data_IF_744694401632
#
_entry.id   IF_744694401632
#
_cell.length_a   1.000
_cell.length_b   1.000
_cell.length_c   1.000
_cell.angle_alpha   90.00
_cell.angle_beta   90.00
_cell.angle_gamma   90.00
#
_symmetry.space_group_name_H-M   'P 1'
#
loop_
_entity.id
_entity.type
_entity.pdbx_description
1 polymer ?
#
# COMPACT_ATOMS: atom_id res chain seq x y z
N UNK A 1 -17.99 8.02 -0.35
CA UNK A 1 -16.82 8.22 -1.57
C UNK A 1 -17.13 6.91 -2.34
N UNK A 2 -17.14 6.66 -3.94
CA UNK A 2 -17.41 5.37 -4.69
C UNK A 2 -15.55 4.63 -4.36
N UNK A 3 -15.47 3.75 -4.60
CA UNK A 3 -14.42 2.78 -3.79
C UNK A 3 -13.20 2.95 -4.88
N UNK A 4 -13.02 3.41 -6.00
CA UNK A 4 -12.84 3.20 -6.93
C UNK A 4 -11.81 4.72 -6.48
N UNK A 5 -12.55 5.42 -6.20
CA UNK A 5 -12.15 6.98 -5.52
C UNK A 5 -10.96 6.59 -4.34
N UNK A 6 -12.05 6.01 -3.52
CA UNK A 6 -11.15 6.06 -2.05
C UNK A 6 -9.78 4.61 -2.46
N UNK A 7 -9.70 3.86 -3.15
CA UNK A 7 -8.73 2.99 -3.48
C UNK A 7 -7.99 3.75 -3.97
N UNK A 8 -8.00 5.03 -5.21
CA UNK A 8 -6.93 5.82 -5.23
C UNK A 8 -6.23 6.75 -3.79
N UNK A 9 -7.40 7.51 -3.77
CA UNK A 9 -6.72 8.08 -1.91
C UNK A 9 -5.58 7.10 -1.03
N UNK A 10 -6.37 6.03 -0.96
CA UNK A 10 -5.39 4.68 0.28
C UNK A 10 -4.27 5.19 -0.82
N UNK A 11 -4.27 5.08 -1.57
CA UNK A 11 -2.44 4.63 -3.20
C UNK A 11 -1.81 5.79 -2.43
N UNK A 12 -2.70 7.20 -2.98
CA UNK A 12 -1.83 8.17 -2.80
C UNK A 12 -1.10 8.84 -0.96
N UNK A 13 -2.25 8.36 -0.34
CA UNK A 13 -1.52 8.45 0.83
C UNK A 13 -0.35 7.80 1.32
N UNK A 14 -0.18 6.11 0.86
CA UNK A 14 0.92 5.38 0.89
C UNK A 14 2.16 5.74 0.01
N UNK A 15 1.97 6.64 -0.78
CA UNK A 15 2.96 7.23 -1.53
C UNK A 15 3.72 8.44 -0.97
N UNK A 16 2.93 9.16 -0.49
CA UNK A 16 3.30 10.84 0.15
C UNK A 16 4.73 10.78 0.78
N UNK A 17 5.33 9.83 1.23
CA UNK A 17 6.68 9.95 1.46
C UNK A 17 7.29 10.02 0.25
N UNK A 18 7.58 9.83 -1.03
CA UNK A 18 8.16 10.54 -1.85
C UNK A 18 8.17 11.30 -2.14
N UNK A 19 7.60 12.96 -1.70
CA UNK A 19 7.24 14.03 -1.65
C UNK A 19 8.11 14.28 -0.76
N UNK A 20 8.51 13.82 0.55
CA UNK A 20 9.20 14.42 1.42
C UNK A 20 10.15 14.45 1.62
N UNK A 21 11.24 15.87 2.02
CA UNK A 21 11.96 16.16 2.36
C UNK A 21 12.84 15.34 3.39
N UNK A 22 14.26 15.51 3.33
CA UNK A 22 15.23 14.31 3.55
C UNK A 22 15.20 13.99 5.31
N UNK A 23 14.12 14.69 6.01
CA UNK A 23 14.25 14.63 7.67
C UNK A 23 12.81 13.30 7.89
N UNK A 24 11.80 13.60 6.93
CA UNK A 24 10.95 12.54 7.04
C UNK A 24 11.21 11.45 5.85
N UNK A 25 12.25 11.38 5.02
CA UNK A 25 12.51 10.07 4.52
C UNK A 25 13.62 9.17 5.59
N UNK A 26 14.70 9.73 6.01
CA UNK A 26 15.33 9.08 7.19
C UNK A 26 14.34 8.50 8.12
N UNK A 27 13.00 9.37 8.74
CA UNK A 27 12.44 8.61 9.32
C UNK A 27 11.60 7.55 8.87
N UNK A 28 11.20 7.35 7.57
CA UNK A 28 10.81 6.40 7.09
C UNK A 28 11.62 5.01 7.01
N UNK A 29 12.80 5.56 6.60
CA UNK A 29 14.10 4.58 6.16
C UNK A 29 14.46 3.88 7.48
N UNK A 30 14.51 4.16 8.78
CA UNK A 30 14.65 3.88 9.99
C UNK A 30 12.86 3.06 10.21
N UNK A 31 12.12 3.36 10.24
CA UNK A 31 10.75 2.29 10.79
C UNK A 31 10.92 1.41 9.73
N UNK A 32 11.48 1.24 8.16
CA UNK A 32 11.04 0.05 7.08
C UNK A 32 12.79 -0.51 7.96
N UNK A 33 13.51 -0.58 8.00
CA UNK A 33 14.55 -1.14 8.60
C UNK A 33 14.26 -2.10 10.25
N UNK A 34 12.96 -1.04 10.81
CA UNK A 34 12.71 -1.76 12.10
C UNK A 34 11.82 -2.75 11.68
N UNK A 35 11.33 -2.84 10.51
CA UNK A 35 10.66 -4.00 9.93
C UNK A 35 11.47 -4.98 9.81
N UNK A 36 12.49 -4.92 9.48
CA UNK A 36 13.83 -6.16 8.75
C UNK A 36 13.96 -6.74 10.07
N UNK A 37 14.43 -5.96 11.23
CA UNK A 37 15.12 -6.66 12.49
C UNK A 37 14.49 -6.23 13.48
N UNK A 38 12.74 -6.24 14.52
CA UNK A 38 11.97 -5.30 14.78
C UNK A 38 12.23 -5.51 16.35
N UNK A 39 12.30 -4.51 17.24
CA UNK A 39 12.65 -4.04 19.00
C UNK A 39 11.69 -4.89 19.40
N UNK A 40 11.82 -4.98 20.58
CA UNK A 40 10.26 -5.16 21.44
C UNK A 40 9.37 -3.77 21.45
N UNK A 41 9.98 -2.62 21.62
CA UNK A 41 9.48 -1.44 21.75
C UNK A 41 8.83 -1.19 20.21
N UNK A 42 9.54 -1.65 19.02
CA UNK A 42 8.28 -1.52 17.40
C UNK A 42 7.47 -2.47 17.87
N UNK A 43 7.55 -3.67 18.37
CA UNK A 43 6.56 -4.73 18.21
C UNK A 43 5.44 -3.78 18.78
N UNK A 44 5.68 -3.76 19.64
CA UNK A 44 4.47 -2.97 21.06
C UNK A 44 3.83 -1.83 20.11
N UNK A 45 4.59 -0.63 19.42
CA UNK A 45 3.69 0.41 18.57
C UNK A 45 3.11 -0.26 17.77
N UNK A 46 4.04 -0.84 16.66
CA UNK A 46 3.08 -1.29 15.68
C UNK A 46 1.55 -1.94 15.78
N UNK A 47 1.69 -2.95 17.19
CA UNK A 47 0.26 -3.63 17.48
C UNK A 47 -0.58 -2.05 18.06
N UNK A 48 0.00 -1.87 18.54
CA UNK A 48 -1.07 -0.77 19.26
C UNK A 48 -1.73 0.45 17.80
N UNK A 49 -0.43 1.21 17.20
CA UNK A 49 -0.63 2.00 16.67
C UNK A 49 -1.53 1.59 15.06
N UNK A 50 -1.29 0.09 14.60
CA UNK A 50 -1.14 -0.28 13.27
C UNK A 50 -2.84 -0.80 13.15
N UNK A 51 -3.84 -1.56 14.26
CA UNK A 51 -4.94 -1.83 14.43
C UNK A 51 -5.90 -1.08 13.61
N UNK A 52 -5.63 0.25 13.86
CA UNK A 52 -7.03 0.96 13.16
C UNK A 52 -6.82 0.98 11.74
N UNK A 53 -5.14 1.25 11.38
CA UNK A 53 -4.91 1.14 9.97
C UNK A 53 -5.36 -0.26 9.08
N UNK A 54 -5.04 -1.29 9.92
CA UNK A 54 -5.55 -2.56 9.28
C UNK A 54 -6.88 -2.65 9.02
N UNK A 55 -7.80 -2.04 10.17
CA UNK A 55 -9.00 -2.45 10.03
C UNK A 55 -9.61 -1.53 8.79
N UNK A 56 -8.96 -0.42 8.64
CA UNK A 56 -9.96 0.74 7.16
C UNK A 56 -9.11 0.08 6.06
N UNK A 57 -7.72 -0.65 6.09
CA UNK A 57 -7.14 -0.99 5.27
C UNK A 57 -8.24 -2.59 4.58
N UNK A 58 -8.72 -3.52 5.93
CA UNK A 58 -9.47 -4.44 5.17
C UNK A 58 -10.87 -4.08 4.89
N UNK A 59 -11.35 -3.15 5.68
CA UNK A 59 -12.33 -2.54 4.89
C UNK A 59 -12.68 -1.59 3.53
N UNK A 60 -11.96 -1.22 3.53
CA UNK A 60 -11.88 -0.67 1.63
C UNK A 60 -11.33 -2.40 0.68
N UNK A 61 -10.85 -3.03 1.21
CA UNK A 61 -10.81 -4.56 0.40
C UNK A 61 -11.67 -5.00 0.52
N UNK A 62 -12.95 -5.25 1.55
CA UNK A 62 -14.36 -5.56 1.24
C UNK A 62 -15.24 -5.00 0.34
N UNK A 63 -15.06 -3.65 0.33
CA UNK A 63 -15.81 -2.67 -0.80
C UNK A 63 -15.66 -3.71 -2.46
N UNK A 64 -14.22 -4.24 -2.41
CA UNK A 64 -14.26 -4.72 -3.36
C UNK A 64 -14.17 -6.16 -3.81
N UNK A 65 -13.78 -7.05 -2.48
CA UNK A 65 -14.24 -8.85 -2.46
C UNK A 65 -15.28 -8.92 -0.96
N UNK A 66 -16.36 -8.33 -1.28
CA UNK A 66 -17.49 -8.55 0.20
C UNK A 66 -17.72 -10.13 -0.03
N UNK A 67 -17.44 -10.71 -0.36
CA UNK A 67 -17.44 -12.29 -0.15
C UNK A 67 -16.78 -12.95 0.37
N UNK A 68 -15.35 -12.02 0.41
CA UNK A 68 -13.91 -12.45 0.72
C UNK A 68 -13.98 -13.22 2.98
N UNK A 69 -13.38 -13.25 2.94
CA UNK A 69 -13.51 -13.56 4.18
C UNK A 69 -12.17 -12.72 4.92
N UNK A 70 -12.27 -12.63 6.66
CA UNK A 70 -11.12 -11.69 7.07
C UNK A 70 -9.77 -11.95 6.71
N UNK A 71 -9.18 -13.08 6.61
CA UNK A 71 -8.04 -13.32 6.55
C UNK A 71 -7.62 -13.30 5.17
N UNK A 72 -8.16 -13.47 3.57
CA UNK A 72 -7.97 -12.91 2.41
C UNK A 72 -8.25 -11.11 2.02
N UNK A 73 -9.17 -10.72 3.16
CA UNK A 73 -9.02 -9.06 2.89
C UNK A 73 -7.51 -8.62 3.80
N UNK A 74 -7.05 -9.03 4.36
CA UNK A 74 -5.79 -9.15 5.81
C UNK A 74 -4.88 -9.09 4.47
N UNK A 75 -4.94 -10.28 3.60
CA UNK A 75 -3.43 -10.40 2.68
C UNK A 75 -3.73 -9.80 1.49
N UNK A 76 -4.90 -9.24 1.19
CA UNK A 76 -5.15 -8.47 -0.12
C UNK A 76 -4.83 -7.07 0.49
N UNK A 77 -5.38 -6.25 1.88
CA UNK A 77 -4.47 -5.02 2.43
C UNK A 77 -2.90 -5.12 2.50
N UNK A 78 -2.32 -6.17 3.06
CA UNK A 78 -0.67 -6.23 2.74
C UNK A 78 -0.66 -6.28 1.86
N UNK A 79 -0.92 -6.79 0.75
CA UNK A 79 -0.54 -6.82 -0.50
C UNK A 79 -0.90 -5.02 -1.15
N UNK A 80 -1.35 -4.91 -1.09
CA UNK A 80 -1.75 -3.41 -1.69
C UNK A 80 -0.74 -2.27 -1.17
N UNK A 81 -0.49 -2.61 0.12
CA UNK A 81 0.66 -1.88 0.90
C UNK A 81 2.06 -2.06 0.23
N UNK A 82 2.42 -3.06 0.43
CA UNK A 82 3.53 -3.79 -0.63
C UNK A 82 3.54 -3.57 -1.84
N UNK A 83 2.70 -3.11 -2.48
CA UNK A 83 2.55 -2.51 -3.63
C UNK A 83 3.22 -1.16 -4.19
N UNK A 84 2.75 -0.48 -2.84
CA UNK A 84 2.98 0.80 -2.37
C UNK A 84 4.63 1.45 -2.21
N UNK A 85 4.59 0.66 -0.94
CA UNK A 85 5.93 0.77 -0.16
C UNK A 85 7.06 0.25 -1.29
N UNK A 86 7.17 -0.42 -2.02
CA UNK A 86 8.33 -0.50 -2.58
C UNK A 86 8.75 0.22 -3.62
N UNK A 87 8.59 1.30 -3.85
CA UNK A 87 8.63 2.79 -4.35
C UNK A 87 9.17 3.10 -3.49
N UNK A 88 8.60 3.70 -2.46
CA UNK A 88 9.18 4.30 -1.11
C UNK A 88 10.83 3.90 -0.36
N UNK A 89 10.66 2.61 -0.23
CA UNK A 89 11.49 2.40 0.10
C UNK A 89 12.81 1.96 -0.91
N UNK A 90 12.98 1.51 -2.04
CA UNK A 90 13.77 1.47 -2.98
C UNK A 90 13.46 2.75 -4.11
N UNK A 91 12.92 4.04 -3.44
CA UNK A 91 13.26 5.25 -4.09
C UNK A 91 14.91 5.80 -4.54
N UNK A 92 15.26 5.58 -3.99
CA UNK A 92 17.36 5.74 -4.33
C UNK A 92 17.72 4.89 -5.54
N UNK A 93 17.53 3.56 -5.73
CA UNK A 93 17.77 3.06 -6.84
C UNK A 93 16.86 3.02 -8.11
N UNK A 94 15.46 3.50 -7.65
CA UNK A 94 15.23 4.12 -8.77
C UNK A 94 14.82 5.16 -9.19
N UNK A 95 15.86 6.13 -8.33
CA UNK A 95 16.01 7.58 -9.16
C UNK A 95 17.27 7.03 -10.10
N UNK A 96 17.52 5.87 -10.05
CA UNK A 96 18.42 5.95 -11.36
C UNK A 96 18.20 5.49 -12.77
N UNK A 97 18.78 5.21 -14.23
CA UNK A 97 18.10 5.00 -14.94
C UNK A 97 17.98 3.13 -15.09
N UNK A 98 17.31 2.65 -15.69
CA UNK A 98 16.49 3.22 -17.06
C UNK A 98 15.17 3.75 -16.60
N UNK A 99 14.87 3.30 -14.79
CA UNK A 99 13.49 3.97 -14.06
C UNK A 99 13.57 5.67 -14.04
N UNK A 100 14.73 6.39 -13.79
CA UNK A 100 14.64 7.65 -13.17
C UNK A 100 13.94 8.28 -12.70
N UNK A 101 13.45 7.37 -11.39
CA UNK A 101 12.22 7.91 -10.64
C UNK A 101 12.48 9.19 -9.92
N UNK A 102 11.22 10.25 -10.62
CA UNK A 102 11.78 11.88 -8.94
C UNK A 102 11.19 11.98 -8.20
N UNK A 103 11.49 12.79 -7.65
CA UNK A 103 10.62 12.89 -6.24
C UNK A 103 9.82 14.24 -6.24
N UNK A 104 8.20 13.71 -5.85
CA UNK A 104 7.19 15.09 -6.11
C UNK A 104 6.13 14.36 -6.38
N UNK A 105 5.01 15.58 -6.35
CA UNK A 105 3.44 15.04 -6.30
C UNK A 105 3.53 14.40 -7.97
N UNK A 106 3.78 14.86 -8.88
CA UNK A 106 4.16 14.54 -10.80
C UNK A 106 4.39 12.88 -10.33
N UNK A 107 5.09 12.31 -9.87
CA UNK A 107 5.84 11.44 -9.60
C UNK A 107 4.58 10.42 -8.90
N UNK A 108 4.06 11.07 -7.82
CA UNK A 108 2.71 10.28 -6.54
C UNK A 108 1.50 10.17 -7.24
N UNK A 109 0.69 11.03 -8.62
CA UNK A 109 0.46 11.30 -9.02
C UNK A 109 0.09 10.44 -10.22
N UNK A 110 1.01 10.13 -11.16
CA UNK A 110 1.84 8.54 -11.94
C UNK A 110 1.55 7.14 -11.42
N UNK A 111 2.00 7.23 -10.06
CA UNK A 111 2.23 6.11 -9.50
C UNK A 111 1.10 5.64 -8.98
N UNK A 112 0.21 6.52 -8.51
CA UNK A 112 -1.71 6.84 -8.23
C UNK A 112 -2.02 6.30 -9.20
N UNK A 113 -1.91 6.71 -10.44
CA UNK A 113 -3.01 5.94 -11.39
C UNK A 113 -2.29 4.90 -11.82
N UNK A 114 -1.61 4.51 -12.37
CA UNK A 114 -0.57 3.17 -12.21
C UNK A 114 -1.39 2.03 -11.97
N UNK A 115 -0.58 1.85 -10.32
CA UNK A 115 -1.10 1.35 -9.39
C UNK A 115 -2.57 1.05 -9.27
N UNK A 116 -3.80 2.12 -9.01
CA UNK A 116 -4.95 1.93 -9.39
C UNK A 116 -4.95 0.97 -10.03
N UNK A 117 -5.05 1.14 -11.31
CA UNK A 117 -5.14 0.67 -12.57
C UNK A 117 -4.83 -1.18 -12.38
N UNK A 118 -3.60 -1.21 -12.06
CA UNK A 118 -3.62 -2.73 -11.64
C UNK A 118 -4.35 -3.11 -10.43
N UNK A 119 -4.03 -2.64 -9.53
CA UNK A 119 -4.97 -2.80 -8.21
C UNK A 119 -6.40 -3.31 -8.87
N UNK A 120 -7.04 -2.37 -9.16
CA UNK A 120 -8.17 -2.08 -9.68
C UNK A 120 -8.77 -4.05 -10.62
N UNK A 121 -7.91 -4.07 -11.45
CA UNK A 121 -7.86 -5.08 -12.81
C UNK A 121 -7.68 -6.45 -11.48
N UNK A 122 -6.59 -6.60 -10.83
CA UNK A 122 -6.00 -7.58 -9.88
C UNK A 122 -7.56 -7.55 -8.69
N UNK A 123 -7.73 -6.77 -8.01
CA UNK A 123 -9.18 -7.03 -7.24
C UNK A 123 -10.08 -7.53 -7.87
N UNK A 124 -10.47 -7.29 -9.02
CA UNK A 124 -12.01 -7.50 -10.21
C UNK A 124 -11.70 -8.53 -10.39
N UNK A 125 -10.25 -9.37 -11.03
CA UNK A 125 -10.28 -10.74 -11.33
C UNK A 125 -10.27 -11.97 -10.32
N UNK A 126 -9.61 -11.27 -8.81
CA UNK A 126 -10.06 -12.45 -7.39
C UNK A 126 -11.13 -12.42 -7.40
N UNK A 127 -12.27 -11.67 -7.35
CA UNK A 127 -13.53 -11.60 -7.19
C UNK A 127 -14.18 -12.53 -7.97
N UNK A 128 -14.16 -12.19 -9.03
CA UNK A 128 -14.67 -13.29 -10.27
C UNK A 128 -14.29 -14.81 -10.22
N UNK A 129 -12.73 -15.18 -9.88
CA UNK A 129 -12.06 -16.49 -9.24
C UNK A 129 -12.76 -16.74 -8.40
N UNK A 130 -13.10 -16.23 -7.25
CA UNK A 130 -13.47 -16.91 -6.01
C UNK A 130 -15.03 -17.40 -6.15
N UNK A 131 -15.90 -16.00 -6.73
CA UNK A 131 -17.20 -16.46 -7.27
C UNK A 131 -17.31 -18.03 -8.48
N UNK A 132 -16.66 -17.95 -9.32
CA UNK A 132 -16.11 -19.42 -9.52
C UNK A 132 -16.10 -20.63 -8.92
N UNK A 133 -14.76 -20.60 -8.15
CA UNK A 133 -14.55 -21.67 -7.37
C UNK A 133 -15.86 -22.45 -6.49
N UNK A 134 -16.78 -21.02 -6.40
CA UNK A 134 -17.76 -21.51 -5.08
C UNK A 134 -19.09 -21.87 -5.91
N UNK A 135 -18.97 -21.76 -7.41
CA UNK A 135 -20.18 -22.75 -8.26
C UNK A 135 -19.52 -23.96 -8.66
#
# INVERSE_FOLDING_TARGET
>A
MPREEALGEFIRQQLRPLSARDEVSRYIHLFYWETVRPTAVYRKLVSEEATPFVGFAVDLMRRFMPKADRRTLIVAAAWLVGQCSVFVRHREQLANPPVSLTSGEATIEWLTALISAWALAGLTHAQTEASSSLS
#
